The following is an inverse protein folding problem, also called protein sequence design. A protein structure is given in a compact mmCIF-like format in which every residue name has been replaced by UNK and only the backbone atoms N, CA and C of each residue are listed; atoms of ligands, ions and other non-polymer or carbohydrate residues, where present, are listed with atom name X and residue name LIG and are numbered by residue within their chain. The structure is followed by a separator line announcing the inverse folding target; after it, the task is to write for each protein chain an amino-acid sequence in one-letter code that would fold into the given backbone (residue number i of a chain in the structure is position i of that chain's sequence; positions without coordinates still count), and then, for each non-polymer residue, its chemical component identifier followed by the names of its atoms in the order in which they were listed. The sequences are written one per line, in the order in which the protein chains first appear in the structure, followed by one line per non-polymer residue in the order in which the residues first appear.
data_IF_667030590711
#
_entry.id   IF_667030590711
#
_cell.length_a   1.000
_cell.length_b   1.000
_cell.length_c   1.000
_cell.angle_alpha   90.00
_cell.angle_beta   90.00
_cell.angle_gamma   90.00
#
_symmetry.space_group_name_H-M   'P 1'
#
loop_
_entity.id
_entity.type
_entity.pdbx_description
1 polymer ?
#
# COMPACT_ATOMS: atom_id res chain seq x y z
N UNK A 1 -7.22 -11.72 8.02
CA UNK A 1 -5.99 -11.16 7.32
C UNK A 1 -5.89 -9.76 6.89
N UNK A 2 -6.19 -8.97 5.89
CA UNK A 2 -6.11 -7.72 5.38
C UNK A 2 -7.34 -6.37 6.32
N UNK A 3 -8.18 -7.04 7.07
CA UNK A 3 -8.72 -6.62 8.18
C UNK A 3 -7.91 -6.20 9.31
N UNK A 4 -7.05 -7.34 9.79
CA UNK A 4 -5.88 -7.00 10.76
C UNK A 4 -5.15 -6.67 10.81
N UNK A 5 -4.39 -6.02 9.28
CA UNK A 5 -3.36 -5.63 9.05
C UNK A 5 -3.66 -4.02 9.26
N UNK A 6 -5.22 -3.51 9.25
CA UNK A 6 -5.95 -1.86 9.14
C UNK A 6 -5.25 -1.05 10.34
N UNK A 7 -4.84 -1.74 11.44
CA UNK A 7 -4.34 -0.92 12.62
C UNK A 7 -2.65 -0.60 12.38
N UNK A 8 -2.08 -1.94 12.07
CA UNK A 8 -0.65 -1.73 12.09
C UNK A 8 -0.51 -0.62 10.57
N UNK A 9 -0.91 -0.38 9.62
CA UNK A 9 -1.20 0.86 8.87
C UNK A 9 -2.01 2.08 9.10
N UNK A 10 -2.40 2.08 9.52
CA UNK A 10 -3.32 3.04 10.58
C UNK A 10 -2.36 3.84 11.25
N UNK A 11 -1.53 3.17 12.40
CA UNK A 11 -0.41 3.64 12.96
C UNK A 11 1.15 3.67 12.15
N UNK A 12 1.31 3.33 10.89
CA UNK A 12 2.21 3.63 10.14
C UNK A 12 2.40 5.16 9.29
N UNK A 13 0.67 4.95 8.80
CA UNK A 13 0.97 5.99 7.92
C UNK A 13 1.37 7.01 8.05
N UNK A 14 2.58 7.94 6.86
CA UNK A 14 2.49 9.46 6.32
C UNK A 14 1.71 10.51 6.78
N UNK A 15 1.94 11.22 7.60
CA UNK A 15 1.66 12.61 7.83
C UNK A 15 2.07 13.37 6.27
N UNK A 16 0.88 14.20 6.28
CA UNK A 16 -0.84 14.35 6.61
C UNK A 16 -1.52 13.56 5.58
N UNK A 17 -2.71 12.82 5.96
CA UNK A 17 -3.59 12.68 5.32
C UNK A 17 -4.35 11.28 4.22
N UNK A 18 -3.69 10.43 5.10
CA UNK A 18 -4.00 9.05 4.31
C UNK A 18 -5.14 8.27 5.60
N UNK A 19 -6.01 8.23 5.31
CA UNK A 19 -7.34 6.97 5.31
C UNK A 19 -7.20 5.83 5.11
N UNK A 20 -7.16 4.86 5.58
CA UNK A 20 -7.27 3.64 5.11
C UNK A 20 -8.32 2.68 5.39
N UNK A 21 -8.89 2.20 4.43
CA UNK A 21 -10.60 1.49 4.57
C UNK A 21 -9.94 0.07 3.85
N UNK A 22 -10.54 -0.52 4.51
CA UNK A 22 -10.26 -2.03 3.99
C UNK A 22 -11.65 -2.30 2.60
N UNK A 23 -13.10 -1.85 2.79
CA UNK A 23 -13.59 -1.60 2.34
C UNK A 23 -13.45 -0.43 0.95
N UNK A 24 -13.67 -0.80 -0.45
CA UNK A 24 -13.86 0.43 -1.03
C UNK A 24 -15.10 1.03 -1.23
N UNK A 25 -14.98 2.81 -0.78
CA UNK A 25 -16.36 3.45 -0.75
C UNK A 25 -16.99 3.29 -1.92
N UNK A 26 -18.42 3.74 -1.54
CA UNK A 26 -19.56 3.61 -2.16
C UNK A 26 -20.44 4.58 -2.08
N UNK A 27 -20.04 5.87 -2.91
CA UNK A 27 -19.68 5.96 -4.02
C UNK A 27 -17.83 5.61 -4.22
N UNK A 28 -17.06 5.48 -5.20
CA UNK A 28 -16.03 5.35 -5.34
C UNK A 28 -15.29 6.56 -4.92
N UNK A 29 -13.81 6.87 -4.48
CA UNK A 29 -13.35 8.36 -4.37
C UNK A 29 -13.33 8.87 -6.02
N UNK A 30 -13.11 10.14 -6.05
CA UNK A 30 -12.87 10.24 -7.46
C UNK A 30 -11.23 11.93 -7.17
N UNK A 31 -10.31 11.18 -7.53
CA UNK A 31 -9.72 10.46 -8.00
C UNK A 31 -9.85 8.87 -7.54
N UNK A 32 -9.87 8.20 -7.65
CA UNK A 32 -9.94 6.65 -7.29
C UNK A 32 -8.79 5.67 -7.22
N UNK A 33 -8.21 6.37 -5.45
CA UNK A 33 -6.68 5.88 -5.26
C UNK A 33 -7.23 4.74 -4.55
N UNK A 34 -6.30 3.42 -4.73
CA UNK A 34 -6.38 2.09 -4.13
C UNK A 34 -4.61 1.98 -3.57
N UNK A 35 -4.75 1.41 -2.21
CA UNK A 35 -3.49 0.99 -2.08
C UNK A 35 -3.18 -0.59 -1.62
N UNK A 36 -3.43 -1.45 -3.10
CA UNK A 36 -3.21 -2.42 -3.26
C UNK A 36 -2.06 -3.68 -2.44
N UNK A 37 -2.25 -4.68 -1.41
CA UNK A 37 -1.44 -5.66 -1.52
C UNK A 37 -1.36 -6.71 -1.39
N UNK A 38 -0.50 -7.34 -2.01
CA UNK A 38 -0.45 -8.86 -2.55
C UNK A 38 0.47 -9.35 -1.78
N UNK A 39 -0.05 -10.34 -1.17
CA UNK A 39 0.52 -11.45 -0.08
C UNK A 39 1.62 -12.22 -1.09
N UNK A 40 2.76 -12.65 -0.75
CA UNK A 40 3.63 -13.88 -1.49
C UNK A 40 3.17 -13.71 -3.16
N UNK A 41 3.24 -12.65 -3.82
CA UNK A 41 3.14 -12.59 -5.16
C UNK A 41 3.91 -13.57 -5.79
N UNK A 42 2.99 -14.02 -7.39
CA UNK A 42 4.35 -14.51 -8.37
C UNK A 42 5.37 -13.65 -8.70
N UNK A 43 6.26 -13.86 -9.32
CA UNK A 43 7.84 -13.35 -9.76
C UNK A 43 7.18 -12.50 -10.89
N UNK A 44 6.37 -12.88 -11.66
CA UNK A 44 6.15 -12.29 -12.96
C UNK A 44 4.64 -11.46 -12.77
N UNK A 45 4.36 -10.65 -11.23
CA UNK A 45 3.07 -10.25 -11.07
C UNK A 45 3.82 -8.44 -11.72
N UNK A 46 2.57 -7.80 -12.51
CA UNK A 46 2.80 -6.52 -13.29
C UNK A 46 1.60 -6.04 -12.13
N UNK A 47 2.28 -4.40 -11.89
CA UNK A 47 1.13 -3.77 -11.24
C UNK A 47 -0.44 -3.18 -11.78
N UNK A 48 -0.24 -2.51 -13.21
CA UNK A 48 -1.04 -2.12 -14.34
C UNK A 48 -2.11 -3.34 -14.43
N UNK A 49 -1.72 -4.69 -14.40
CA UNK A 49 -3.70 -5.49 -14.71
C UNK A 49 -3.92 -5.27 -13.48
N UNK A 50 -3.33 -5.22 -12.14
CA UNK A 50 -3.59 -5.72 -10.96
C UNK A 50 -4.39 -4.11 -10.30
N UNK A 51 -4.30 -3.01 -10.91
CA UNK A 51 -4.83 -1.56 -10.66
C UNK A 51 -5.71 -1.50 -11.62
N UNK A 52 -5.89 -2.59 -12.88
CA UNK A 52 -6.93 -2.35 -13.77
C UNK A 52 -8.61 -3.58 -13.38
N UNK A 53 -7.43 -4.16 -12.30
CA UNK A 53 -8.74 -4.53 -11.74
C UNK A 53 -8.25 -6.30 -11.87
N UNK A 54 -7.36 -6.89 -13.13
CA UNK A 54 -6.81 -8.21 -13.38
C UNK A 54 -6.91 -9.09 -11.88
N UNK A 55 -7.03 -10.42 -11.32
CA UNK A 55 -6.94 -10.86 -10.26
C UNK A 55 -5.02 -11.01 -10.15
N UNK A 56 -4.56 -10.73 -8.93
CA UNK A 56 -3.25 -11.28 -8.41
C UNK A 56 -3.12 -12.51 -8.63
N UNK A 57 -1.53 -12.79 -8.84
CA UNK A 57 -0.73 -13.97 -8.91
C UNK A 57 -0.18 -14.25 -7.59
N UNK A 58 -0.13 -15.36 -7.17
CA UNK A 58 0.05 -15.76 -5.59
C UNK A 58 1.11 -16.17 -6.09
N UNK A 59 1.74 -17.02 -5.30
CA UNK A 59 2.84 -18.13 -4.90
C UNK A 59 2.64 -18.79 -3.47
N UNK A 60 3.40 -19.92 -3.27
CA UNK A 60 2.81 -20.47 -1.67
C UNK A 60 4.18 -19.56 -1.39
N UNK A 61 3.04 -19.06 0.04
CA UNK A 61 3.72 -18.48 1.55
C UNK A 61 4.67 -19.19 2.01
N UNK A 62 5.56 -18.12 2.83
CA UNK A 62 6.85 -19.01 3.65
C UNK A 62 6.57 -18.79 4.66
N UNK A 63 6.26 -19.48 5.90
CA UNK A 63 5.90 -19.55 7.11
C UNK A 63 7.25 -18.97 7.79
N UNK A 64 6.04 -18.04 8.83
CA UNK A 64 6.96 -16.72 9.66
C UNK A 64 7.62 -15.59 8.71
N UNK A 65 7.23 -15.23 8.04
CA UNK A 65 7.29 -14.44 6.52
C UNK A 65 6.26 -13.75 6.37
N UNK A 66 6.46 -12.24 6.26
CA UNK A 66 5.06 -11.14 5.92
C UNK A 66 6.05 -10.61 4.70
N UNK A 67 5.64 -11.04 3.74
CA UNK A 67 6.27 -10.75 2.34
C UNK A 67 4.84 -9.67 1.47
N UNK A 68 4.72 -8.99 0.86
CA UNK A 68 3.97 -7.95 0.11
C UNK A 68 4.37 -7.22 -0.67
N UNK A 69 3.81 -7.38 -1.83
CA UNK A 69 3.94 -6.41 -3.10
C UNK A 69 2.93 -5.53 -2.86
N UNK A 70 3.09 -3.99 -2.77
CA UNK A 70 2.36 -3.17 -2.62
C UNK A 70 2.05 -2.28 -3.64
N UNK A 71 1.11 -2.13 -4.04
CA UNK A 71 0.76 -0.84 -5.44
C UNK A 71 -0.50 -0.31 -4.60
N UNK A 72 0.55 1.26 -5.71
CA UNK A 72 -0.37 2.29 -5.37
C UNK A 72 -1.26 2.72 -6.88
N UNK A 73 -2.30 2.56 -6.58
CA UNK A 73 -3.08 2.33 -8.04
C UNK A 73 -3.40 3.75 -8.04
N UNK A 74 -3.87 4.89 -9.10
CA UNK A 74 -5.32 6.00 -9.19
C UNK A 74 -6.16 5.36 -10.67
N UNK A 75 -7.43 5.51 -10.41
CA UNK A 75 -7.91 4.81 -11.22
C UNK A 75 -7.47 3.47 -11.40
N UNK A 76 -7.20 3.11 -12.91
CA UNK A 76 -7.25 1.56 -13.59
C UNK A 76 -5.33 1.71 -13.80
N UNK A 77 -4.91 2.58 -13.52
CA UNK A 77 -2.88 3.02 -13.38
C UNK A 77 -1.71 2.71 -12.39
N UNK A 78 -0.97 2.10 -12.40
CA UNK A 78 -0.26 1.99 -11.33
C UNK A 78 0.86 3.44 -11.31
N UNK A 79 0.35 3.92 -9.72
CA UNK A 79 1.58 5.25 -9.74
C UNK A 79 2.47 4.95 -9.10
N UNK A 80 2.62 4.14 -8.62
CA UNK A 80 3.95 3.30 -8.11
C UNK A 80 3.66 2.68 -7.39
N UNK A 81 4.70 1.47 -7.34
CA UNK A 81 4.59 0.14 -6.59
C UNK A 81 5.78 -0.47 -6.12
N UNK A 82 6.61 -1.29 -4.98
CA UNK A 82 7.49 -2.10 -4.35
C UNK A 82 7.08 -3.08 -3.96
N UNK A 83 8.19 -3.84 -3.58
CA UNK A 83 7.99 -4.79 -2.66
C UNK A 83 8.77 -4.50 -1.06
N UNK A 84 7.99 -5.42 -0.24
CA UNK A 84 8.80 -5.13 1.21
C UNK A 84 8.60 -6.89 1.90
N UNK A 85 9.27 -6.96 2.72
CA UNK A 85 9.33 -8.22 3.54
C UNK A 85 9.90 -7.87 5.03
N UNK A 86 9.07 -8.77 6.10
CA UNK A 86 9.51 -8.88 7.50
C UNK A 86 9.98 -10.13 7.66
N UNK A 87 10.79 -10.83 9.03
CA UNK A 87 9.89 -11.69 9.40
C UNK A 87 8.80 -11.59 10.40
N UNK A 88 7.73 -12.41 10.85
CA UNK A 88 6.60 -12.11 11.52
C UNK A 88 5.98 -13.23 11.81
N UNK A 89 5.49 -13.48 12.91
CA UNK A 89 4.59 -14.38 13.22
C UNK A 89 2.96 -14.18 13.28
N UNK A 90 2.47 -13.14 12.89
CA UNK A 90 1.60 -12.96 12.40
C UNK A 90 1.13 -11.36 12.36
N UNK A 91 -0.33 -10.87 12.07
CA UNK A 91 -0.62 -9.50 11.56
C UNK A 91 -0.43 -8.89 12.51
N UNK A 92 -0.59 -8.52 13.96
CA UNK A 92 0.26 -7.74 14.69
C UNK A 92 1.24 -7.72 15.35
N UNK A 93 2.23 -8.28 14.77
CA UNK A 93 3.72 -8.53 15.26
C UNK A 93 4.10 -7.09 14.79
N UNK A 94 4.44 -6.44 15.60
CA UNK A 94 5.73 -4.96 15.81
C UNK A 94 6.64 -4.66 14.73
N UNK A 95 7.10 -5.81 14.14
CA UNK A 95 7.97 -5.82 12.95
C UNK A 95 7.01 -5.46 12.03
N UNK A 96 5.70 -5.97 11.58
CA UNK A 96 4.95 -5.36 10.74
C UNK A 96 4.42 -4.01 10.51
N UNK A 97 4.35 -3.45 11.59
CA UNK A 97 4.20 -1.77 11.58
C UNK A 97 5.57 -1.01 11.12
N UNK A 98 6.55 -1.86 11.45
CA UNK A 98 8.15 -0.93 11.57
C UNK A 98 8.02 -1.15 9.48
N UNK A 99 7.57 -2.33 9.14
CA UNK A 99 7.61 -2.43 7.79
C UNK A 99 6.82 -1.75 6.59
N UNK A 100 6.05 -1.09 7.40
CA UNK A 100 4.63 -0.18 6.66
C UNK A 100 4.72 1.33 6.78
N UNK A 101 5.88 1.51 7.95
CA UNK A 101 6.64 2.77 7.73
C UNK A 101 7.50 2.95 7.17
N UNK A 102 8.29 2.56 6.96
CA UNK A 102 9.00 2.03 5.51
C UNK A 102 8.86 2.24 3.91
N UNK A 103 7.78 1.31 4.30
CA UNK A 103 7.04 0.92 2.86
C UNK A 103 6.51 2.40 1.88
N UNK A 104 5.58 3.12 3.09
CA UNK A 104 4.92 3.76 2.79
C UNK A 104 5.42 5.29 2.87
N UNK A 105 6.73 5.80 3.41
CA UNK A 105 8.08 6.73 2.43
C UNK A 105 8.20 6.33 1.21
N UNK A 106 7.97 5.05 0.30
CA UNK A 106 8.73 4.73 -0.83
C UNK A 106 7.24 5.00 -1.57
N UNK A 107 6.31 4.22 -1.33
CA UNK A 107 4.88 3.72 -2.18
C UNK A 107 4.45 5.22 -2.13
N UNK A 108 4.21 6.39 -1.45
CA UNK A 108 3.21 7.48 -1.35
C UNK A 108 3.98 8.66 -1.86
N UNK A 109 5.41 8.53 -2.58
CA UNK A 109 6.42 9.91 -3.19
C UNK A 109 5.85 10.63 -3.81
N UNK A 110 4.65 10.31 -5.23
CA UNK A 110 4.02 10.71 -5.78
C UNK A 110 2.60 11.79 -4.59
N UNK A 111 2.09 11.16 -3.69
CA UNK A 111 1.09 12.14 -2.91
C UNK A 111 2.00 13.16 -2.24
N UNK A 112 3.25 12.94 -1.97
CA UNK A 112 4.31 13.68 -0.86
C UNK A 112 4.30 14.81 -1.79
N UNK A 113 4.81 14.82 -2.88
CA UNK A 113 5.18 15.64 -3.95
C UNK A 113 3.64 16.75 -4.28
N UNK A 114 2.68 15.80 -4.71
CA UNK A 114 1.54 16.35 -5.26
C UNK A 114 1.19 17.83 -3.53
N UNK A 115 1.14 16.94 -2.43
CA UNK A 115 0.96 17.85 -1.23
C UNK A 115 1.58 19.07 -1.17
N UNK A 116 3.00 18.38 -0.91
CA UNK A 116 4.18 20.02 -1.17
C UNK A 116 3.85 21.17 -2.15
N UNK A 117 3.62 20.31 -3.45
CA UNK A 117 2.91 21.51 -4.52
C UNK A 117 1.80 22.24 -4.14
N UNK A 118 0.52 21.60 -3.12
CA UNK A 118 -0.72 22.13 -2.93
C UNK A 118 -0.93 23.00 -1.72
N UNK A 119 0.60 23.05 -0.56
CA UNK A 119 1.20 23.72 0.39
C UNK A 119 1.48 24.96 0.01
N UNK A 120 0.56 25.76 0.64
CA UNK A 120 0.38 27.57 -0.48
C UNK A 120 1.85 28.08 0.58
N UNK A 121 2.11 26.99 1.81
CA UNK A 121 3.53 27.55 2.51
C UNK A 121 4.80 27.18 2.11
N UNK A 122 4.55 26.30 0.69
CA UNK A 122 6.42 26.43 0.25
C UNK A 122 5.88 26.62 -1.30
N UNK A 123 5.73 27.84 -1.09
CA UNK A 123 5.88 28.10 -2.20
C UNK A 123 7.57 28.93 -2.15
N UNK A 124 8.34 29.31 -3.14
CA UNK A 124 9.24 30.39 -2.34
C UNK A 124 8.91 31.82 -2.55
#
# INVERSE_FOLDING_TARGET
MARDLLPAMQAAKPRPALTFTYDRPIPPASPDYRLVLVFDPANDLNADPVCAGEPARFKPGTPGRFYVYAIYCRNDRAMSFTTAWTQATGPADPRIEQLFRQLFMVIFTDQQRRYAELDPRFIP
#
